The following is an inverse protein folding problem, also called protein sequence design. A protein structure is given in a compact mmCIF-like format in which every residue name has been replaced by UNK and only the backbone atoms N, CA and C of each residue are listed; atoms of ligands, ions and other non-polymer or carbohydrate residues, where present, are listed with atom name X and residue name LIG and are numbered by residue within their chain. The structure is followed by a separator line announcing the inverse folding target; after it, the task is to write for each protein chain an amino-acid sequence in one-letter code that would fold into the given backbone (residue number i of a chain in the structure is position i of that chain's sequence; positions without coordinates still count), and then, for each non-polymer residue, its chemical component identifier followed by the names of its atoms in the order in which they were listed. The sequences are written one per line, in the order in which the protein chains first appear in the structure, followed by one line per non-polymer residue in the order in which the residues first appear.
data_IF_827016734888
#
_entry.id   IF_827016734888
#
_cell.length_a   1.000
_cell.length_b   1.000
_cell.length_c   1.000
_cell.angle_alpha   90.00
_cell.angle_beta   90.00
_cell.angle_gamma   90.00
#
_symmetry.space_group_name_H-M   'P 1'
#
loop_
_entity.id
_entity.type
_entity.pdbx_description
1 polymer ?
#
# COMPACT_ATOMS: atom_id res chain seq x y z
N UNK A 1 9.83 11.50 -29.13
CA UNK A 1 10.03 11.13 -27.74
C UNK A 1 8.88 11.34 -27.09
N UNK A 2 8.01 10.23 -26.92
CA UNK A 2 6.74 10.30 -26.31
C UNK A 2 7.64 10.85 -25.00
N UNK A 3 7.01 11.95 -23.86
CA UNK A 3 7.58 12.29 -22.41
C UNK A 3 6.45 10.74 -22.17
N UNK A 4 7.05 9.92 -21.37
CA UNK A 4 6.04 8.76 -20.69
C UNK A 4 5.02 9.40 -19.74
N UNK A 5 3.62 9.49 -20.17
CA UNK A 5 3.09 10.17 -19.95
C UNK A 5 2.70 9.32 -17.92
N UNK A 6 2.79 8.15 -17.66
CA UNK A 6 2.88 7.29 -16.28
C UNK A 6 3.64 8.47 -15.67
N UNK A 7 5.00 8.77 -15.95
CA UNK A 7 6.15 9.35 -15.31
C UNK A 7 5.45 10.85 -14.36
N UNK A 8 4.61 11.58 -15.84
CA UNK A 8 4.47 12.91 -15.44
C UNK A 8 3.43 12.60 -14.44
N UNK A 9 2.33 11.51 -14.77
CA UNK A 9 1.21 11.41 -13.97
C UNK A 9 1.86 11.31 -12.45
N UNK A 10 2.72 10.20 -12.46
CA UNK A 10 3.59 9.90 -10.97
C UNK A 10 3.63 11.04 -10.50
N UNK A 11 4.32 12.05 -11.07
CA UNK A 11 5.17 13.50 -10.56
C UNK A 11 3.52 14.03 -9.88
N UNK A 12 2.86 14.19 -10.99
CA UNK A 12 1.44 14.99 -10.34
C UNK A 12 0.91 14.96 -9.11
N UNK A 13 0.49 12.69 -9.28
CA UNK A 13 0.11 12.59 -8.20
C UNK A 13 0.97 12.78 -6.52
N UNK A 14 2.27 12.56 -7.13
CA UNK A 14 3.46 12.67 -5.90
C UNK A 14 3.15 14.30 -4.86
N UNK A 15 2.95 15.35 -6.33
CA UNK A 15 2.91 16.44 -5.80
C UNK A 15 1.68 16.81 -4.97
N UNK A 16 0.29 16.26 -5.79
CA UNK A 16 -0.83 16.39 -4.83
C UNK A 16 -1.01 15.74 -3.34
N UNK A 17 -0.21 14.41 -3.41
CA UNK A 17 -0.30 14.13 -1.93
C UNK A 17 0.59 14.91 -0.77
N UNK A 18 1.58 15.45 -1.28
CA UNK A 18 2.48 16.29 -0.80
C UNK A 18 1.55 17.52 0.05
N UNK A 19 1.08 18.03 -0.60
CA UNK A 19 0.04 19.24 -0.37
C UNK A 19 -1.31 18.67 0.69
N UNK A 20 -1.50 17.42 0.29
CA UNK A 20 -2.64 16.78 1.30
C UNK A 20 -2.03 16.68 2.92
N UNK A 21 -0.68 16.13 2.59
CA UNK A 21 0.16 15.78 4.09
C UNK A 21 0.65 17.23 4.64
N UNK A 22 0.77 18.09 3.92
CA UNK A 22 0.64 19.35 4.53
C UNK A 22 -0.23 20.07 5.37
N UNK A 23 -1.55 19.69 4.41
CA UNK A 23 -2.87 20.13 4.90
C UNK A 23 -2.58 19.11 6.57
N UNK A 24 -2.64 18.28 6.98
CA UNK A 24 -2.44 17.22 8.26
C UNK A 24 -1.82 17.80 9.08
N UNK A 25 -0.44 17.97 8.44
CA UNK A 25 0.60 18.78 9.49
C UNK A 25 0.12 20.26 10.43
N UNK A 26 -0.39 21.38 9.25
CA UNK A 26 -1.29 22.37 9.71
C UNK A 26 -3.23 21.94 10.44
N UNK A 27 -3.45 20.46 10.66
CA UNK A 27 -4.22 20.26 11.48
C UNK A 27 -5.85 20.54 10.61
N UNK A 28 -5.63 20.90 9.34
CA UNK A 28 -6.41 20.75 8.48
C UNK A 28 -6.88 19.49 8.31
N UNK A 29 -8.75 19.99 7.91
CA UNK A 29 -9.43 18.68 6.84
C UNK A 29 -9.06 18.54 5.47
N UNK A 30 -9.40 17.66 5.18
CA UNK A 30 -8.88 17.16 3.78
C UNK A 30 -10.41 17.93 3.59
N UNK A 31 -10.29 18.72 2.51
CA UNK A 31 -11.25 18.71 1.32
C UNK A 31 -12.35 17.90 0.78
N UNK A 32 -13.33 18.06 -0.09
CA UNK A 32 -14.26 17.08 -0.83
C UNK A 32 -12.78 16.43 -2.09
N UNK A 33 -12.71 17.39 -2.71
CA UNK A 33 -11.55 17.50 -3.57
C UNK A 33 -10.26 16.67 -3.48
N UNK A 34 -9.52 16.72 -2.30
CA UNK A 34 -8.63 16.37 -2.07
C UNK A 34 -9.10 14.53 -1.30
N UNK A 35 -10.20 14.52 -1.20
CA UNK A 35 -10.70 12.33 -0.91
C UNK A 35 -10.77 12.07 -2.16
N UNK A 36 -11.70 12.48 -3.37
CA UNK A 36 -12.17 12.80 -4.71
C UNK A 36 -10.60 11.97 -4.76
N UNK A 37 -9.43 13.00 -5.10
CA UNK A 37 -8.12 12.53 -5.67
C UNK A 37 -7.55 11.66 -4.62
N UNK A 38 -7.82 11.51 -3.93
CA UNK A 38 -6.74 10.86 -2.99
C UNK A 38 -7.50 8.95 -3.21
N UNK A 39 -8.92 8.93 -3.73
CA UNK A 39 -9.52 7.47 -3.52
C UNK A 39 -9.47 7.15 -5.15
N UNK A 40 -9.06 8.29 -6.16
CA UNK A 40 -8.49 8.31 -7.33
C UNK A 40 -7.44 8.02 -7.71
N UNK A 41 -6.35 8.45 -6.97
CA UNK A 41 -4.81 7.56 -6.93
C UNK A 41 -4.83 6.05 -6.47
N UNK A 42 -5.53 6.25 -4.91
CA UNK A 42 -5.48 4.87 -4.39
C UNK A 42 -6.13 3.82 -5.19
N UNK A 43 -7.44 3.87 -5.78
CA UNK A 43 -7.51 3.43 -6.99
C UNK A 43 -6.84 2.63 -8.12
N UNK A 44 -6.02 3.76 -8.40
CA UNK A 44 -5.23 3.55 -9.86
C UNK A 44 -3.66 2.70 -9.21
N UNK A 45 -3.11 2.54 -7.84
CA UNK A 45 -2.04 2.55 -7.27
C UNK A 45 -2.63 0.81 -7.32
N UNK A 46 -3.64 0.35 -6.69
CA UNK A 46 -4.39 -0.93 -6.12
C UNK A 46 -4.13 -1.40 -7.44
N UNK A 47 -4.78 -0.92 -8.77
CA UNK A 47 -4.64 -1.74 -10.06
C UNK A 47 -3.61 -1.90 -10.71
N UNK A 48 -2.63 -1.19 -10.50
CA UNK A 48 -1.33 -1.23 -11.20
C UNK A 48 -0.36 -2.65 -10.27
N UNK A 49 -1.05 -2.63 -9.11
CA UNK A 49 -0.27 -3.53 -8.37
C UNK A 49 -1.32 -4.50 -8.20
N UNK A 50 -2.36 -5.13 -8.84
CA UNK A 50 -3.14 -5.98 -9.11
C UNK A 50 -2.38 -6.84 -10.36
N UNK A 51 -2.49 -5.59 -11.64
CA UNK A 51 -1.93 -6.01 -12.85
C UNK A 51 -0.62 -6.67 -12.78
N UNK A 52 0.30 -6.13 -12.23
CA UNK A 52 1.47 -6.50 -11.61
C UNK A 52 1.61 -8.02 -10.97
N UNK A 53 0.47 -8.01 -9.59
CA UNK A 53 0.33 -9.42 -9.24
C UNK A 53 -0.01 -10.78 -10.57
N UNK A 54 -1.29 -10.39 -11.69
CA UNK A 54 -1.02 -11.09 -12.81
C UNK A 54 0.05 -11.18 -13.65
N UNK A 55 0.49 -10.12 -14.11
CA UNK A 55 2.17 -10.57 -15.02
C UNK A 55 3.04 -11.46 -13.83
N UNK A 56 3.26 -11.31 -12.89
CA UNK A 56 4.12 -11.87 -12.04
C UNK A 56 3.44 -14.16 -12.20
N UNK A 57 2.39 -13.67 -12.14
CA UNK A 57 1.53 -15.60 -11.88
C UNK A 57 2.10 -15.98 -13.65
N UNK A 58 1.81 -15.67 -14.86
CA UNK A 58 2.17 -15.41 -15.78
C UNK A 58 3.08 -15.81 -16.17
N UNK A 59 4.49 -15.04 -15.68
CA UNK A 59 5.77 -15.56 -15.70
C UNK A 59 5.75 -16.91 -15.38
N UNK A 60 5.55 -17.11 -14.44
CA UNK A 60 5.78 -18.52 -14.00
C UNK A 60 5.50 -19.74 -15.14
N UNK A 61 4.88 -19.23 -15.88
CA UNK A 61 4.57 -20.14 -17.12
C UNK A 61 5.04 -19.84 -18.52
N UNK A 62 6.53 -18.65 -18.27
CA UNK A 62 7.46 -18.13 -19.45
C UNK A 62 6.77 -16.97 -20.28
N UNK A 63 5.99 -15.98 -19.40
CA UNK A 63 6.26 -14.84 -19.57
C UNK A 63 6.98 -14.27 -18.93
N UNK A 64 7.39 -12.73 -20.02
CA UNK A 64 8.24 -12.10 -19.56
C UNK A 64 7.47 -12.05 -17.87
N UNK A 65 8.99 -11.71 -17.62
CA UNK A 65 8.85 -11.08 -15.84
C UNK A 65 8.59 -9.74 -15.89
N UNK A 66 7.63 -9.03 -14.89
CA UNK A 66 7.20 -7.82 -14.75
C UNK A 66 8.51 -6.99 -14.12
N UNK A 67 8.55 -5.65 -14.97
CA UNK A 67 9.64 -4.30 -13.91
C UNK A 67 9.25 -4.38 -12.32
N UNK A 68 10.22 -4.08 -11.60
CA UNK A 68 10.35 -3.99 -9.58
C UNK A 68 9.11 -3.00 -10.06
N UNK A 69 8.83 -2.99 -8.97
CA UNK A 69 7.35 -1.97 -8.03
C UNK A 69 8.41 -0.83 -7.66
N UNK A 70 9.65 -0.45 -7.63
CA UNK A 70 10.41 0.58 -7.02
C UNK A 70 9.79 1.52 -6.97
N UNK A 71 9.32 2.19 -8.41
CA UNK A 71 8.55 3.18 -9.02
C UNK A 71 7.04 3.49 -8.09
N UNK A 72 6.30 2.56 -7.20
CA UNK A 72 5.19 2.87 -6.78
C UNK A 72 5.51 2.70 -5.45
N UNK A 73 6.75 2.42 -4.47
CA UNK A 73 7.09 2.43 -3.37
C UNK A 73 6.46 3.81 -2.75
N UNK A 74 7.45 4.71 -3.76
CA UNK A 74 7.05 6.21 -2.79
C UNK A 74 5.61 7.00 -2.48
N UNK A 75 4.51 6.38 -3.82
CA UNK A 75 3.39 6.38 -3.63
C UNK A 75 2.81 5.83 -3.05
N UNK A 76 3.27 4.36 -2.47
CA UNK A 76 2.36 3.67 -1.63
C UNK A 76 2.70 4.34 -0.05
N UNK A 77 3.54 4.34 0.14
CA UNK A 77 4.16 5.22 1.21
C UNK A 77 3.55 6.39 1.58
N UNK A 78 3.44 7.61 0.59
CA UNK A 78 2.54 8.37 1.10
C UNK A 78 1.23 8.40 1.27
N UNK A 79 0.52 7.45 0.34
CA UNK A 79 -0.80 6.98 0.79
C UNK A 79 -0.81 6.54 1.52
N UNK A 80 -0.11 5.68 1.89
CA UNK A 80 -0.54 4.38 3.37
C UNK A 80 -0.39 5.85 4.65
N UNK A 81 0.67 7.22 4.43
CA UNK A 81 0.78 8.45 5.95
C UNK A 81 -0.95 8.90 5.50
N UNK A 82 -1.07 9.30 4.62
CA UNK A 82 -2.41 10.05 4.11
C UNK A 82 -3.38 9.14 4.72
N UNK A 83 -3.33 7.83 4.57
CA UNK A 83 -4.82 7.17 5.65
C UNK A 83 -4.67 6.84 6.88
N UNK A 84 -3.17 6.86 7.14
CA UNK A 84 -2.80 6.55 8.32
C UNK A 84 -3.09 8.36 9.28
N UNK A 85 -2.75 9.14 8.88
CA UNK A 85 -3.37 10.61 9.54
C UNK A 85 -4.97 11.06 9.34
N UNK A 86 -5.46 9.98 8.15
CA UNK A 86 -6.89 10.51 8.14
C UNK A 86 -7.33 9.40 9.62
N UNK A 87 -6.84 8.36 9.66
CA UNK A 87 -7.75 7.55 10.59
C UNK A 87 -7.17 8.27 12.02
N UNK A 88 -6.25 8.49 12.26
CA UNK A 88 -5.46 9.28 13.78
C UNK A 88 -6.48 10.61 13.80
N UNK A 89 -6.92 11.11 12.71
CA UNK A 89 -7.30 12.36 13.04
C UNK A 89 -9.24 11.81 13.57
N UNK A 90 -9.26 11.25 12.84
CA UNK A 90 -11.20 10.48 13.05
C UNK A 90 -11.25 9.93 14.51
N UNK A 91 -9.66 9.15 14.84
CA UNK A 91 -9.75 8.76 16.09
C UNK A 91 -9.99 9.73 17.14
N UNK A 92 -9.38 10.81 17.30
CA UNK A 92 -9.07 11.85 18.11
C UNK A 92 -10.34 12.72 18.27
N UNK A 93 -11.01 12.79 16.99
CA UNK A 93 -12.47 13.60 17.26
C UNK A 93 -13.67 12.57 17.83
N UNK A 94 -13.32 11.35 17.45
CA UNK A 94 -14.02 10.46 18.69
C UNK A 94 -14.03 10.24 19.63
N UNK A 95 -13.02 10.43 20.22
CA UNK A 95 -12.62 10.42 21.56
C UNK A 95 -12.95 11.64 22.09
N UNK A 96 -12.90 12.86 21.42
CA UNK A 96 -13.04 14.03 21.93
C UNK A 96 -14.85 14.54 21.65
N UNK A 97 -15.73 13.83 21.26
CA UNK A 97 -16.87 14.21 20.66
C UNK A 97 -18.19 13.39 21.08
N UNK A 98 -17.25 11.89 21.34
CA UNK A 98 -17.83 10.45 21.63
C UNK A 98 -19.19 9.94 20.97
N UNK A 99 -19.77 10.32 19.79
CA UNK A 99 -20.37 10.40 19.15
C UNK A 99 -20.31 9.04 18.13
N UNK A 100 -21.42 8.09 17.82
CA UNK A 100 -21.78 7.02 17.16
C UNK A 100 -21.06 7.60 15.57
N UNK A 101 -21.54 8.49 14.88
CA UNK A 101 -21.16 9.11 13.63
C UNK A 101 -19.94 8.60 13.46
N UNK A 102 -19.06 9.33 14.74
CA UNK A 102 -17.38 9.72 14.37
C UNK A 102 -16.77 8.57 14.84
N UNK A 103 -17.12 7.74 15.56
CA UNK A 103 -16.68 6.06 15.74
C UNK A 103 -17.08 5.43 14.46
N UNK A 104 -18.21 5.42 13.05
CA UNK A 104 -18.24 5.30 11.97
C UNK A 104 -17.46 5.52 11.03
N UNK A 105 -17.11 6.82 11.23
CA UNK A 105 -16.06 7.22 9.99
C UNK A 105 -14.64 6.72 10.93
N UNK A 106 -14.23 6.89 11.76
CA UNK A 106 -13.38 6.06 12.09
C UNK A 106 -12.96 4.60 11.88
N UNK A 107 -14.20 3.95 12.19
CA UNK A 107 -13.96 2.25 11.73
C UNK A 107 -13.77 2.04 10.23
N UNK A 108 -14.06 2.88 9.50
CA UNK A 108 -14.05 3.18 8.41
C UNK A 108 -12.82 3.34 7.55
N UNK A 109 -12.79 4.32 8.07
CA UNK A 109 -11.07 4.83 8.01
C UNK A 109 -9.97 3.89 8.32
N UNK A 110 -10.13 3.54 9.19
CA UNK A 110 -9.20 1.90 9.67
C UNK A 110 -9.38 0.72 8.58
N UNK A 111 -10.85 0.31 7.89
CA UNK A 111 -10.86 -0.77 7.81
C UNK A 111 -10.40 -0.13 6.32
N UNK A 112 -10.01 0.79 5.81
CA UNK A 112 -9.55 1.21 4.46
C UNK A 112 -7.96 1.22 4.57
N UNK A 113 -7.53 1.57 5.25
CA UNK A 113 -6.17 1.83 6.02
C UNK A 113 -5.57 0.52 6.25
N UNK A 114 -6.27 -0.26 6.89
CA UNK A 114 -5.92 -1.55 6.92
C UNK A 114 -5.64 -2.39 5.54
N UNK A 115 -6.84 -2.45 4.77
CA UNK A 115 -7.36 -2.95 3.74
C UNK A 115 -6.01 -2.70 2.34
N UNK A 116 -5.47 -1.24 2.30
CA UNK A 116 -4.34 -0.71 1.43
C UNK A 116 -3.19 -1.25 1.82
N UNK A 117 -2.91 -1.30 3.17
CA UNK A 117 -1.31 -1.80 3.93
C UNK A 117 -1.44 -3.29 3.48
N UNK A 118 -2.41 -4.23 3.73
CA UNK A 118 -2.19 -5.24 2.77
C UNK A 118 -2.28 -5.59 1.19
N UNK A 119 -2.48 -5.08 0.66
CA UNK A 119 -2.04 -4.75 -0.81
C UNK A 119 -0.93 -4.19 -1.25
N UNK A 120 -0.27 -3.65 -0.15
CA UNK A 120 1.07 -3.07 -0.11
C UNK A 120 1.72 -4.78 0.36
N UNK A 121 1.44 -5.07 0.72
CA UNK A 121 2.09 -6.53 0.92
C UNK A 121 2.52 -7.36 -0.67
N UNK A 122 2.88 -7.81 -0.82
CA UNK A 122 3.74 -8.37 -2.51
C UNK A 122 4.82 -9.17 -2.32
N UNK A 123 4.51 -10.49 -3.17
CA UNK A 123 5.28 -11.57 -2.94
C UNK A 123 6.10 -11.07 -4.59
N UNK A 124 7.43 -10.92 -4.05
CA UNK A 124 8.36 -10.84 -5.42
C UNK A 124 9.03 -12.45 -5.78
N UNK A 125 9.34 -12.79 -5.27
CA UNK A 125 9.72 -14.13 -5.37
C UNK A 125 8.58 -15.54 -5.33
N UNK A 126 7.62 -15.75 -5.62
CA UNK A 126 6.35 -16.64 -5.86
C UNK A 126 7.54 -18.42 -5.13
N UNK A 127 6.78 -19.14 -4.49
CA UNK A 127 7.54 -20.27 -4.30
C UNK A 127 7.62 -21.14 -5.34
N UNK A 128 8.43 -21.97 -5.78
CA UNK A 128 8.00 -23.44 -6.90
C UNK A 128 6.72 -24.02 -6.84
N UNK A 129 5.94 -24.07 -8.23
CA UNK A 129 5.06 -24.29 -8.07
C UNK A 129 5.05 -26.18 -8.21
N UNK A 130 6.06 -26.80 -7.91
CA UNK A 130 6.50 -28.27 -7.76
C UNK A 130 7.44 -28.49 -6.44
N UNK A 131 6.65 -28.61 -5.26
CA UNK A 131 7.15 -29.03 -3.90
C UNK A 131 7.81 -30.58 -3.99
N UNK A 132 8.88 -30.64 -4.14
CA UNK A 132 9.62 -32.53 -4.21
C UNK A 132 9.86 -32.87 -2.69
N UNK A 133 8.46 -33.68 -2.22
CA UNK A 133 8.58 -34.29 -0.51
C UNK A 133 9.89 -34.80 -0.37
N UNK A 134 10.70 -34.53 0.30
CA UNK A 134 12.19 -34.88 0.83
C UNK A 134 13.03 -34.20 0.48
N UNK A 135 12.96 -32.99 -0.61
CA UNK A 135 14.10 -31.79 -0.30
C UNK A 135 14.97 -30.83 0.81
N UNK A 136 13.88 -31.50 2.28
CA UNK A 136 14.16 -30.63 3.40
C UNK A 136 14.23 -29.25 3.49
N UNK A 137 13.11 -28.70 2.24
CA UNK A 137 12.97 -26.88 2.60
C UNK A 137 14.14 -26.33 1.74
N UNK A 138 14.87 -27.00 0.95
CA UNK A 138 16.08 -26.05 0.08
C UNK A 138 15.48 -25.25 -1.13
N UNK A 139 14.45 -25.88 -1.67
CA UNK A 139 13.80 -25.45 -2.88
C UNK A 139 12.51 -24.20 -3.12
N UNK A 140 12.16 -24.14 -1.02
CA UNK A 140 11.05 -23.38 -1.12
C UNK A 140 11.79 -21.61 -0.63
N UNK A 141 12.07 -20.90 -1.46
CA UNK A 141 12.25 -19.86 -1.26
C UNK A 141 10.97 -18.49 -1.69
N UNK A 142 10.96 -17.98 -0.97
CA UNK A 142 9.67 -17.30 -1.17
C UNK A 142 10.26 -15.15 -0.34
N UNK A 143 10.06 -14.63 -1.60
CA UNK A 143 10.34 -13.00 -0.87
C UNK A 143 9.26 -12.74 -0.50
N UNK A 144 8.53 -11.59 0.45
CA UNK A 144 7.64 -10.94 0.67
C UNK A 144 8.74 -9.31 0.77
N UNK A 145 8.14 -8.36 -0.11
CA UNK A 145 8.20 -7.21 0.25
C UNK A 145 6.94 -6.46 0.42
N UNK A 146 7.35 -5.44 1.15
CA UNK A 146 6.10 -4.39 1.84
C UNK A 146 7.06 -3.57 0.89
N UNK A 147 5.97 -2.80 0.60
CA UNK A 147 5.40 -1.72 -0.59
C UNK A 147 5.84 -0.01 0.46
N UNK A 148 6.34 -0.59 1.34
CA UNK A 148 6.16 0.85 2.38
C UNK A 148 7.80 1.34 2.95
N UNK A 149 7.87 2.68 2.55
CA UNK A 149 9.17 3.19 2.82
C UNK A 149 9.60 3.48 4.21
N UNK A 150 10.74 3.67 4.54
CA UNK A 150 11.20 3.91 6.36
C UNK A 150 10.35 4.87 6.33
N UNK A 151 10.29 6.34 5.88
CA UNK A 151 8.76 6.98 6.55
C UNK A 151 7.68 7.03 7.25
N UNK A 152 7.25 5.90 6.80
CA UNK A 152 5.96 4.94 7.12
C UNK A 152 6.45 4.11 8.76
N UNK A 153 7.00 3.39 8.77
CA UNK A 153 7.45 3.16 9.75
C UNK A 153 7.96 4.00 10.48
N UNK A 154 8.35 4.52 10.41
CA UNK A 154 8.92 6.11 12.02
C UNK A 154 8.01 6.54 12.60
N UNK A 155 6.83 6.55 11.42
CA UNK A 155 5.89 7.50 11.83
C UNK A 155 5.04 6.49 12.59
N UNK A 156 4.76 5.11 12.68
CA UNK A 156 4.05 4.38 13.35
C UNK A 156 5.07 4.10 14.45
N UNK A 157 6.12 4.34 14.24
CA UNK A 157 6.98 3.70 15.93
C UNK A 157 7.08 2.39 16.02
N UNK A 158 6.81 1.73 14.61
CA UNK A 158 7.09 0.01 15.00
C UNK A 158 7.48 -0.69 13.61
N UNK A 159 8.13 -1.17 13.77
CA UNK A 159 8.80 -1.92 12.74
C UNK A 159 8.46 -3.69 12.96
N UNK A 160 7.72 -3.86 11.67
CA UNK A 160 7.38 -5.93 11.97
C UNK A 160 8.66 -6.44 12.16
N UNK A 161 8.60 -7.51 12.87
CA UNK A 161 9.80 -8.13 13.36
C UNK A 161 9.76 -9.74 12.99
N UNK A 162 8.53 -10.08 12.41
CA UNK A 162 8.34 -11.57 11.92
C UNK A 162 7.38 -11.71 11.22
N UNK A 163 7.37 -12.58 9.98
CA UNK A 163 6.56 -12.91 9.25
C UNK A 163 6.57 -14.59 9.10
N UNK A 164 5.35 -14.78 9.61
CA UNK A 164 4.78 -16.58 9.28
C UNK A 164 4.37 -17.20 8.09
N UNK A 165 4.95 -18.06 7.51
CA UNK A 165 4.46 -18.95 6.27
C UNK A 165 3.77 -19.81 6.89
N UNK A 166 2.70 -20.21 6.39
CA UNK A 166 1.97 -21.37 6.50
C UNK A 166 1.66 -22.33 5.17
N UNK A 167 2.24 -23.77 4.97
CA UNK A 167 1.81 -24.81 4.09
C UNK A 167 0.43 -25.65 4.42
N UNK A 168 -0.55 -24.65 3.64
CA UNK A 168 -1.75 -25.89 3.67
C UNK A 168 -1.87 -27.06 2.87
N UNK A 169 -1.45 -28.12 2.75
CA UNK A 169 -1.58 -29.14 1.90
C UNK A 169 -2.80 -29.99 2.16
#
# INVERSE_FOLDING_TARGET
MEVDNFSVWMENASCQMDEMLRAFDEQLFLTDDHKRTLSTIKDIIADQINNWNVQKLRAQVGWPVPPDLDVLQPLCEKISLLLLKQMQQMKQYWEVELSEYFKGMYNEAKRTFAAFIKRCLVIEKQPSSIVVKGTNGKHIEVSLRLLLGKRFFQEISYFPDNVTFFLHL
#
